data_IF_590832092997
#
_entry.id   IF_590832092997
#
_cell.length_a   1.000
_cell.length_b   1.000
_cell.length_c   1.000
_cell.angle_alpha   90.00
_cell.angle_beta   90.00
_cell.angle_gamma   90.00
#
_symmetry.space_group_name_H-M   'P 1'
#
loop_
_entity.id
_entity.type
_entity.pdbx_description
1 polymer ?
#
# COMPACT_ATOMS: atom_id res chain seq x y z
N UNK A 1 -9.20 0.22 -5.89
CA UNK A 1 -7.97 -0.47 -6.69
C UNK A 1 -7.14 -1.32 -4.98
N UNK A 2 -7.15 -2.11 -4.81
CA UNK A 2 -5.77 -2.40 -4.17
C UNK A 2 -4.83 -3.76 -4.62
N UNK A 3 -3.93 -2.86 -4.48
CA UNK A 3 -3.06 -3.26 -5.22
C UNK A 3 -1.99 -4.02 -4.35
N UNK A 4 -1.22 -5.37 -4.34
CA UNK A 4 -0.26 -6.18 -3.60
C UNK A 4 1.00 -6.30 -3.53
N UNK A 5 1.73 -5.32 -3.69
CA UNK A 5 3.30 -5.26 -3.62
C UNK A 5 4.00 -5.89 -2.75
N UNK A 6 4.69 -7.06 -3.00
CA UNK A 6 5.71 -7.33 -2.25
C UNK A 6 6.64 -6.31 -2.43
N UNK A 7 7.21 -5.53 -1.79
CA UNK A 7 8.74 -4.64 -2.03
C UNK A 7 9.72 -6.21 -2.15
N UNK A 8 9.83 -6.72 -3.11
CA UNK A 8 10.96 -8.35 -3.07
C UNK A 8 12.29 -7.13 -3.25
N UNK A 9 12.39 -7.33 -1.46
CA UNK A 9 14.33 -7.30 -1.45
C UNK A 9 14.18 -7.18 0.50
N UNK A 10 14.06 -8.47 0.74
CA UNK A 10 14.07 -8.63 2.17
C UNK A 10 13.75 -10.42 2.42
N UNK A 11 15.09 -10.85 3.04
CA UNK A 11 15.16 -12.47 3.05
C UNK A 11 13.96 -13.24 3.96
N UNK A 12 12.79 -13.23 3.14
CA UNK A 12 11.90 -14.89 3.29
C UNK A 12 10.32 -14.27 2.53
N UNK A 13 10.00 -16.01 2.91
CA UNK A 13 8.53 -16.05 1.84
C UNK A 13 7.35 -15.09 3.05
N UNK A 14 7.42 -14.77 4.31
CA UNK A 14 6.88 -14.55 5.23
C UNK A 14 6.40 -12.89 5.04
N UNK A 15 7.38 -12.00 4.50
CA UNK A 15 6.84 -10.87 3.96
C UNK A 15 6.09 -10.79 3.22
N UNK A 16 5.86 -11.17 2.58
CA UNK A 16 4.69 -11.26 0.92
C UNK A 16 3.82 -12.35 1.55
N UNK A 17 3.54 -12.53 2.61
CA UNK A 17 2.21 -13.21 2.96
C UNK A 17 1.35 -12.73 3.80
N UNK A 18 2.48 -11.94 4.36
CA UNK A 18 2.13 -10.56 5.51
C UNK A 18 1.15 -9.35 4.92
N UNK A 19 1.62 -9.10 3.66
CA UNK A 19 1.34 -8.07 2.92
C UNK A 19 0.19 -8.66 2.13
N UNK A 20 0.30 -9.92 1.96
CA UNK A 20 -1.39 -10.49 1.51
C UNK A 20 -2.07 -10.59 2.44
N UNK A 21 -2.22 -10.84 3.52
CA UNK A 21 -2.90 -10.96 4.33
C UNK A 21 -3.50 -9.36 4.92
N UNK A 22 -3.07 -8.63 5.09
CA UNK A 22 -3.22 -7.18 5.29
C UNK A 22 -4.18 -6.78 4.37
N UNK A 23 -3.92 -7.43 2.87
CA UNK A 23 -4.31 -7.10 1.51
C UNK A 23 -5.86 -7.72 1.66
N UNK A 24 -5.96 -9.53 1.88
CA UNK A 24 -7.10 -9.75 2.08
C UNK A 24 -7.71 -9.39 2.95
N UNK A 25 -7.59 -9.15 4.37
CA UNK A 25 -8.00 -7.91 5.71
C UNK A 25 -8.78 -7.01 5.61
N UNK A 26 -8.21 -6.48 4.72
CA UNK A 26 -8.42 -4.83 4.32
C UNK A 26 -9.75 -4.99 2.87
N UNK A 27 -9.71 -5.84 2.38
CA UNK A 27 -10.49 -6.47 0.97
C UNK A 27 -11.83 -6.41 1.77
N UNK A 28 -11.72 -7.64 2.94
CA UNK A 28 -13.33 -8.22 3.72
C UNK A 28 -13.58 -6.83 4.67
N UNK A 29 -12.96 -6.55 5.48
CA UNK A 29 -12.69 -5.49 5.95
C UNK A 29 -14.40 -4.28 5.14
N UNK A 30 -13.63 -3.80 4.07
CA UNK A 30 -13.93 -2.83 3.30
C UNK A 30 -15.57 -3.47 2.59
N UNK A 31 -15.29 -4.58 2.76
CA UNK A 31 -16.87 -5.19 2.26
C UNK A 31 -18.23 -4.86 3.16
N UNK A 32 -17.72 -5.49 4.37
CA UNK A 32 -18.48 -5.88 5.32
C UNK A 32 -19.09 -4.49 5.92
N UNK A 33 -18.53 -3.55 6.02
CA UNK A 33 -18.24 -2.16 6.35
C UNK A 33 -18.78 -1.05 5.93
N UNK A 34 -18.44 -1.08 4.05
CA UNK A 34 -18.88 -0.06 3.48
C UNK A 34 -19.91 -0.24 2.06
N UNK A 35 -21.01 0.03 2.29
CA UNK A 35 -21.71 -0.13 0.98
C UNK A 35 -21.57 0.32 -0.42
N UNK A 36 -21.74 0.36 -1.24
CA UNK A 36 -21.29 1.22 -2.30
C UNK A 36 -19.44 1.34 -3.00
N UNK A 37 -19.02 0.58 -1.90
CA UNK A 37 -17.55 0.70 -2.31
C UNK A 37 -17.06 -0.68 -3.09
N UNK A 38 -16.67 -0.60 -4.71
CA UNK A 38 -16.16 -1.78 -4.81
C UNK A 38 -14.46 -1.46 -4.71
N UNK A 39 -14.65 -2.96 -5.01
CA UNK A 39 -12.60 -3.45 -4.77
C UNK A 39 -12.35 -4.51 -6.13
N UNK A 40 -11.19 -3.97 -6.23
CA UNK A 40 -10.31 -5.42 -6.61
C UNK A 40 -8.99 -5.00 -6.25
N UNK A 41 -8.24 -6.44 -5.99
CA UNK A 41 -7.03 -6.75 -6.01
C UNK A 41 -6.20 -7.21 -7.50
N UNK A 42 -5.12 -6.94 -6.99
CA UNK A 42 -3.90 -7.13 -8.44
C UNK A 42 -3.44 -8.68 -7.96
N UNK A 43 -3.76 -9.27 -6.87
CA UNK A 43 -3.26 -10.64 -6.66
C UNK A 43 -4.20 -11.13 -5.53
N UNK A 44 -4.56 -12.78 -5.18
CA UNK A 44 -5.92 -13.04 -4.75
C UNK A 44 -4.71 -14.29 -3.46
N UNK A 45 -3.67 -14.86 -4.49
CA UNK A 45 -2.84 -15.52 -3.64
C UNK A 45 -1.29 -14.95 -4.06
N UNK A 46 -0.11 -16.10 -3.64
CA UNK A 46 1.02 -15.66 -3.76
C UNK A 46 1.77 -16.18 -5.04
N UNK A 47 1.25 -15.26 -5.82
CA UNK A 47 1.41 -15.18 -7.50
C UNK A 47 2.40 -13.81 -7.25
N UNK A 48 3.51 -14.57 -8.71
CA UNK A 48 4.12 -13.26 -9.20
C UNK A 48 2.96 -12.51 -10.20
N UNK A 49 2.82 -10.78 -9.83
CA UNK A 49 2.02 -9.84 -10.76
C UNK A 49 3.37 -8.73 -11.27
N UNK A 50 3.70 -8.80 -12.18
CA UNK A 50 4.62 -7.10 -12.49
C UNK A 50 4.14 -6.15 -12.69
N UNK A 51 5.21 -4.77 -12.24
CA UNK A 51 4.57 -3.88 -11.87
C UNK A 51 3.68 -2.59 -12.84
N UNK A 52 3.66 -3.81 -14.29
CA UNK A 52 2.89 -3.33 -15.35
C UNK A 52 1.59 -3.39 -15.67
N UNK A 53 1.99 -4.86 -15.18
CA UNK A 53 0.13 -5.79 -15.13
C UNK A 53 -0.57 -4.97 -14.15
N UNK A 54 -0.40 -4.93 -12.81
CA UNK A 54 -0.99 -4.23 -11.82
C UNK A 54 -1.47 -2.59 -12.23
N UNK A 55 -0.61 -2.14 -12.98
CA UNK A 55 -1.61 -0.40 -13.48
C UNK A 55 -1.98 -0.67 -14.16
N UNK A 56 -2.17 -1.63 -15.15
CA UNK A 56 -2.67 -2.04 -16.29
C UNK A 56 -3.96 -2.12 -16.42
N UNK A 57 -4.44 -3.17 -14.99
CA UNK A 57 -5.21 -3.63 -14.50
C UNK A 57 -6.19 -2.76 -14.19
N UNK A 58 -5.34 -2.08 -12.77
CA UNK A 58 -5.83 -0.92 -11.97
C UNK A 58 -6.34 0.48 -13.02
N UNK A 59 -5.71 0.60 -14.25
CA UNK A 59 -6.63 1.52 -15.39
C UNK A 59 -7.76 1.13 -16.19
N UNK A 60 -7.70 -0.39 -16.64
CA UNK A 60 -8.72 -0.61 -17.23
C UNK A 60 -9.68 -0.83 -16.19
N UNK A 61 -9.63 -1.39 -15.02
CA UNK A 61 -10.88 -1.09 -14.15
C UNK A 61 -11.43 0.36 -13.63
N UNK A 62 -10.73 1.59 -14.52
CA UNK A 62 -11.33 2.85 -13.82
C UNK A 62 -11.50 2.74 -12.37
N UNK A 63 -10.58 2.54 -11.19
CA UNK A 63 -10.54 2.76 -10.12
C UNK A 63 -10.50 4.43 -9.42
N UNK A 64 -11.20 4.68 -8.96
CA UNK A 64 -10.97 6.30 -8.52
C UNK A 64 -9.82 6.24 -7.50
N UNK A 65 -9.05 5.23 -6.51
CA UNK A 65 -8.14 4.95 -5.59
C UNK A 65 -7.61 4.24 -5.91
N UNK A 66 -5.70 4.25 -5.80
CA UNK A 66 -5.22 2.70 -6.11
C UNK A 66 -4.15 2.86 -4.50
N UNK A 67 -4.34 1.47 -4.22
CA UNK A 67 -3.62 1.62 -3.06
C UNK A 67 -2.48 0.61 -2.99
N UNK A 68 -1.56 0.53 -2.39
CA UNK A 68 0.09 -0.38 -2.89
C UNK A 68 0.40 -0.42 -1.24
N UNK A 69 0.08 -1.61 -1.03
CA UNK A 69 0.81 -1.89 0.21
C UNK A 69 1.89 -3.02 -0.01
N UNK A 70 3.16 -2.10 0.59
CA UNK A 70 4.64 -2.61 0.55
C UNK A 70 4.59 -3.05 2.62
N UNK A 71 5.47 -3.78 2.62
CA UNK A 71 6.81 -3.99 3.73
C UNK A 71 7.76 -4.21 2.95
N UNK A 72 8.89 -3.99 3.75
CA UNK A 72 10.49 -3.64 3.68
C UNK A 72 11.12 -4.33 4.77
N UNK A 73 12.13 -5.60 4.27
CA UNK A 73 12.31 -6.22 5.03
C UNK A 73 13.87 -5.37 5.19
N UNK A 74 13.97 -4.40 6.00
CA UNK A 74 15.72 -4.39 5.81
C UNK A 74 16.22 -5.31 6.79
N UNK A 75 17.79 -4.93 6.65
CA UNK A 75 18.90 -6.23 7.79
C UNK A 75 18.54 -6.83 8.78
N UNK A 76 17.12 -6.62 9.55
CA UNK A 76 17.14 -7.14 10.48
C UNK A 76 17.39 -6.20 11.61
N UNK A 77 16.62 -5.19 11.26
CA UNK A 77 16.58 -3.80 12.36
C UNK A 77 16.12 -2.40 12.20
N UNK A 78 15.60 -2.78 11.36
CA UNK A 78 14.62 -0.98 10.99
C UNK A 78 13.22 -1.50 11.08
N UNK A 79 12.79 -0.21 11.91
CA UNK A 79 11.36 -0.25 11.71
C UNK A 79 10.84 0.84 12.10
N UNK A 80 9.86 1.14 11.07
CA UNK A 80 9.08 2.53 10.81
C UNK A 80 8.08 2.39 9.69
N UNK A 81 7.38 3.67 9.45
CA UNK A 81 6.06 3.66 8.72
C UNK A 81 6.25 4.84 7.81
N UNK A 82 6.64 4.75 6.69
CA UNK A 82 6.31 6.03 5.39
C UNK A 82 5.07 5.52 4.35
N UNK A 83 4.60 6.04 3.93
CA UNK A 83 4.03 6.74 2.78
C UNK A 83 4.36 7.29 1.92
N UNK A 84 4.11 7.01 0.35
CA UNK A 84 4.53 7.74 -0.81
C UNK A 84 2.85 7.42 -1.89
N UNK A 85 3.32 9.32 -2.31
CA UNK A 85 2.69 9.42 -3.73
C UNK A 85 3.76 10.04 -5.12
N UNK A 86 3.14 10.10 -6.02
CA UNK A 86 3.80 10.32 -6.98
C UNK A 86 3.28 12.06 -7.20
N UNK A 87 4.41 13.00 -7.71
CA UNK A 87 3.61 14.51 -8.02
C UNK A 87 3.22 14.69 -9.14
N UNK A 88 3.05 14.05 -10.58
CA UNK A 88 2.10 14.01 -10.95
C UNK A 88 0.64 13.75 -11.13
N UNK A 89 -0.11 13.41 -10.21
CA UNK A 89 -1.53 13.94 -9.61
C UNK A 89 -1.45 14.21 -7.91
N UNK A 90 -1.24 15.91 -8.14
CA UNK A 90 -0.87 16.32 -6.61
C UNK A 90 -2.06 16.64 -5.83
N UNK A 91 -3.17 16.73 -6.15
CA UNK A 91 -3.91 18.00 -5.19
C UNK A 91 -4.58 16.44 -4.21
N UNK A 92 -5.34 15.36 -5.33
CA UNK A 92 -6.29 14.41 -4.17
C UNK A 92 -5.23 13.23 -3.60
N UNK A 93 -4.17 12.91 -4.29
CA UNK A 93 -3.52 11.74 -3.86
C UNK A 93 -2.15 12.35 -2.36
N UNK A 94 -2.43 13.58 -2.18
CA UNK A 94 -1.96 14.54 -1.10
C UNK A 94 -2.88 14.28 0.02
N UNK A 95 -4.37 14.84 -0.27
CA UNK A 95 -5.11 14.73 0.69
C UNK A 95 -5.34 13.55 1.04
N UNK A 96 -5.01 12.17 -0.13
CA UNK A 96 -5.34 10.73 0.60
C UNK A 96 -4.01 10.71 1.40
N UNK A 97 -2.95 11.24 1.43
CA UNK A 97 -1.94 10.65 2.05
C UNK A 97 -1.77 11.55 3.64
N UNK A 98 -2.10 12.72 3.39
CA UNK A 98 -2.58 13.18 4.65
C UNK A 98 -3.61 12.73 5.63
N UNK A 99 -4.17 12.14 5.39
CA UNK A 99 -5.86 11.62 5.62
C UNK A 99 -4.74 10.19 5.64
N UNK A 100 -4.71 8.79 5.49
CA UNK A 100 -4.19 7.71 5.50
C UNK A 100 -3.29 7.77 6.38
N UNK A 101 -2.01 8.24 6.03
CA UNK A 101 -0.77 8.39 7.05
C UNK A 101 -0.83 8.57 8.51
N UNK A 102 -1.36 9.62 8.91
CA UNK A 102 -1.71 9.53 10.58
C UNK A 102 -2.49 8.41 11.12
N UNK A 103 -3.49 7.64 10.00
CA UNK A 103 -4.55 7.36 10.63
C UNK A 103 -3.63 6.02 10.92
N UNK A 104 -3.35 5.78 9.60
CA UNK A 104 -2.74 4.05 10.15
C UNK A 104 -1.41 3.80 10.55
N UNK A 105 -0.73 4.83 10.91
CA UNK A 105 0.51 4.94 12.02
C UNK A 105 0.16 5.09 13.67
N UNK A 106 -1.02 5.71 14.02
CA UNK A 106 -1.65 6.01 14.83
C UNK A 106 -2.04 4.73 15.07
N UNK A 107 -3.27 3.87 14.35
CA UNK A 107 -3.31 2.00 14.37
C UNK A 107 -2.13 1.46 15.04
N UNK A 108 -1.23 1.38 13.99
CA UNK A 108 0.16 0.53 14.52
C UNK A 108 0.54 0.85 15.60
N UNK A 109 0.85 2.02 16.19
CA UNK A 109 1.31 2.49 17.53
C UNK A 109 0.18 2.47 18.48
N UNK A 110 -1.06 1.51 18.33
CA UNK A 110 -1.69 1.65 19.50
C UNK A 110 -1.21 0.00 20.02
N UNK A 111 -0.54 -0.71 18.78
CA UNK A 111 0.06 -2.48 19.50
C UNK A 111 2.17 -1.83 19.52
N UNK A 112 2.17 -0.83 18.89
CA UNK A 112 3.83 -0.72 19.02
C UNK A 112 3.75 0.56 19.02
N UNK A 113 3.95 1.48 20.65
CA UNK A 113 4.58 2.89 20.85
C UNK A 113 5.32 2.97 20.24
N UNK A 114 6.32 2.54 19.77
CA UNK A 114 7.91 2.42 19.23
C UNK A 114 7.94 2.63 17.72
N UNK A 115 7.12 2.33 17.12
CA UNK A 115 6.85 2.53 15.63
C UNK A 115 7.40 3.78 15.16
N UNK A 116 8.61 4.24 14.70
CA UNK A 116 9.02 5.38 13.87
C UNK A 116 7.76 5.74 12.86
N UNK A 117 7.57 7.14 12.88
CA UNK A 117 7.20 7.86 11.47
C UNK A 117 8.17 8.49 10.77
N UNK A 118 8.32 7.84 9.52
CA UNK A 118 9.25 8.17 8.83
C UNK A 118 8.90 8.87 7.57
N UNK A 119 7.09 9.50 8.02
CA UNK A 119 6.69 10.51 7.05
C UNK A 119 6.43 9.97 5.86
N UNK A 120 5.23 11.42 5.30
CA UNK A 120 4.84 11.29 3.89
C UNK A 120 6.20 12.20 2.71
N UNK A 121 6.05 10.99 1.48
CA UNK A 121 7.23 11.31 1.12
C UNK A 121 6.55 11.26 -0.46
N UNK A 122 7.67 12.11 -1.48
CA UNK A 122 7.57 12.02 -2.75
C UNK A 122 8.06 10.94 -3.19
N UNK A 123 7.78 9.84 -4.07
CA UNK A 123 8.51 8.66 -4.93
C UNK A 123 7.94 8.60 -6.37
N UNK A 124 8.90 8.22 -7.27
CA UNK A 124 8.90 7.99 -8.74
C UNK A 124 8.90 6.28 -8.74
N UNK A 125 7.97 5.68 -8.03
CA UNK A 125 7.39 4.61 -8.03
C UNK A 125 6.83 4.02 -9.44
N UNK A 126 6.66 3.19 -9.97
CA UNK A 126 5.90 2.93 -11.25
C UNK A 126 4.64 2.59 -10.77
N UNK A 127 4.04 2.42 -10.33
CA UNK A 127 2.71 2.28 -9.65
C UNK A 127 1.83 3.61 -9.05
N UNK A 128 2.94 4.12 -8.76
CA UNK A 128 2.01 5.36 -8.34
C UNK A 128 2.01 6.67 -9.38
N UNK A 129 3.79 6.38 -10.35
CA UNK A 129 3.62 7.04 -11.70
C UNK A 129 2.29 7.20 -12.99
N UNK A 130 2.53 5.28 -12.67
CA UNK A 130 1.35 4.86 -13.86
C UNK A 130 0.19 5.15 -13.58
N UNK A 131 -0.37 5.36 -12.76
CA UNK A 131 -1.46 5.06 -12.30
C UNK A 131 -2.45 6.28 -12.84
N UNK A 132 -3.75 5.76 -13.14
CA UNK A 132 -4.55 7.00 -13.55
C UNK A 132 -5.78 7.35 -12.08
N UNK A 133 -5.76 6.68 -11.00
CA UNK A 133 -6.29 7.01 -9.71
C UNK A 133 -5.49 7.81 -8.92
N UNK A 134 -5.93 8.30 -7.90
CA UNK A 134 -5.22 8.60 -7.04
C UNK A 134 -4.75 7.42 -6.10
N UNK A 135 -2.97 7.71 -6.29
CA UNK A 135 -2.34 6.53 -6.04
C UNK A 135 -1.85 6.42 -4.57
N UNK A 136 -1.55 5.64 -3.53
CA UNK A 136 -0.46 6.15 -2.35
C UNK A 136 -0.14 4.29 -2.20
N UNK A 137 0.75 4.41 -1.94
CA UNK A 137 1.72 3.97 -1.42
C UNK A 137 2.48 3.74 0.07
N UNK A 138 2.10 2.66 0.85
CA UNK A 138 2.56 2.31 2.02
C UNK A 138 3.67 1.45 2.63
N UNK A 139 4.90 1.84 2.83
CA UNK A 139 5.89 1.02 3.31
C UNK A 139 6.30 0.65 5.01
N UNK A 140 5.06 -0.46 5.06
CA UNK A 140 5.45 -1.17 6.50
C UNK A 140 6.83 -2.23 7.41
N UNK A 141 7.32 -1.08 7.51
CA UNK A 141 8.94 -1.70 7.94
C UNK A 141 9.17 -2.38 9.09
N UNK A 142 9.05 -3.85 9.54
CA UNK A 142 9.11 -4.57 10.10
C UNK A 142 10.26 -5.57 10.57
N UNK A 143 10.90 -5.18 11.21
CA UNK A 143 12.10 -6.72 12.22
C UNK A 143 12.34 -6.05 13.14
#
# INVERSE_FOLDING_TARGET
MMAVTAGLQGHGMAEKDIVLDIDLLMSVYLRENFEGMYRRMSRTSDTFVSLQDRTNDANSWGGDVFVSIHANGFDGSARGFETYIHDSNPTWARELQRIMHPSVLEGMQTFDASIPDWGQQLANFHVLRESQANAILSENIVY
#
